data_IF_557379305054
#
_entry.id   IF_557379305054
#
_cell.length_a   1.000
_cell.length_b   1.000
_cell.length_c   1.000
_cell.angle_alpha   90.00
_cell.angle_beta   90.00
_cell.angle_gamma   90.00
#
_symmetry.space_group_name_H-M   'P 1'
#
loop_
_entity.id
_entity.type
_entity.pdbx_description
1 polymer ?
#
# COMPACT_ATOMS: atom_id res chain seq x y z
N UNK A 1 -4.48 -1.68 -4.59
CA UNK A 1 -3.59 -0.42 -5.36
C UNK A 1 -4.83 0.95 -5.32
N UNK A 2 -5.61 1.18 -5.44
CA UNK A 2 -6.45 2.33 -5.64
C UNK A 2 -5.85 2.91 -4.29
N UNK A 3 -5.60 2.62 -2.74
CA UNK A 3 -5.19 3.30 -1.83
C UNK A 3 -3.74 3.90 -1.63
N UNK A 4 -2.69 3.17 -2.81
CA UNK A 4 -1.06 3.50 -3.10
C UNK A 4 -1.29 4.20 -3.94
N UNK A 5 -2.55 4.28 -5.27
CA UNK A 5 -2.27 5.54 -5.79
C UNK A 5 -2.83 7.05 -5.49
N UNK A 6 -3.68 7.20 -4.86
CA UNK A 6 -4.34 8.17 -4.37
C UNK A 6 -3.18 8.96 -4.34
N UNK A 7 -2.23 9.23 -3.56
CA UNK A 7 -0.90 9.69 -3.32
C UNK A 7 -0.49 10.26 -4.78
N UNK A 8 -0.34 9.84 -5.85
CA UNK A 8 0.48 9.95 -7.17
C UNK A 8 -1.08 11.10 -7.64
N UNK A 9 -2.73 10.67 -7.26
CA UNK A 9 -3.73 11.39 -7.91
C UNK A 9 -3.91 12.76 -7.62
N UNK A 10 -4.26 12.68 -6.08
CA UNK A 10 -3.83 13.74 -5.50
C UNK A 10 -3.14 15.17 -5.54
N UNK A 11 -1.74 14.76 -5.57
CA UNK A 11 -0.19 15.35 -6.57
C UNK A 11 -0.18 15.24 -7.69
N UNK A 12 -1.41 15.84 -8.23
CA UNK A 12 -1.48 16.18 -10.09
C UNK A 12 -1.13 17.48 -10.33
N UNK A 13 -0.99 18.02 -9.43
CA UNK A 13 -0.97 19.80 -9.72
C UNK A 13 0.79 19.79 -10.00
N UNK A 14 1.23 18.85 -8.75
CA UNK A 14 2.98 19.04 -8.74
C UNK A 14 3.66 18.37 -10.10
N UNK A 15 2.92 16.74 -9.78
CA UNK A 15 3.49 15.85 -10.62
C UNK A 15 1.96 15.05 -11.78
N UNK A 16 1.87 15.60 -12.42
CA UNK A 16 0.84 15.58 -14.06
C UNK A 16 1.22 14.69 -14.61
N UNK A 17 2.16 13.92 -14.97
CA UNK A 17 2.41 12.91 -15.77
C UNK A 17 2.31 11.77 -14.56
N UNK A 18 2.42 11.12 -13.37
CA UNK A 18 2.45 10.55 -12.50
C UNK A 18 0.80 10.10 -12.30
N UNK A 19 0.68 11.38 -12.06
CA UNK A 19 -1.55 11.47 -11.77
C UNK A 19 -2.02 10.40 -12.99
N UNK A 20 -1.87 11.21 -14.41
CA UNK A 20 -2.01 10.83 -15.58
C UNK A 20 -1.84 9.27 -15.80
N UNK A 21 -0.54 8.60 -15.57
CA UNK A 21 -0.45 7.40 -15.80
C UNK A 21 -1.29 6.58 -14.74
N UNK A 22 -1.28 6.74 -13.75
CA UNK A 22 -2.34 6.43 -12.75
C UNK A 22 -4.00 6.42 -12.97
N UNK A 23 -4.28 7.42 -13.43
CA UNK A 23 -5.50 7.28 -13.66
C UNK A 23 -5.82 6.71 -15.21
N UNK A 24 -4.91 6.72 -16.40
CA UNK A 24 -5.03 5.48 -17.40
C UNK A 24 -5.07 4.42 -16.78
N UNK A 25 -4.51 3.98 -15.75
CA UNK A 25 -4.06 1.98 -15.54
C UNK A 25 -5.56 2.02 -14.60
N UNK A 26 -6.06 2.84 -14.23
CA UNK A 26 -7.37 2.57 -13.09
C UNK A 26 -8.24 2.60 -14.31
N UNK A 27 -8.51 3.58 -15.39
CA UNK A 27 -9.34 3.45 -16.11
C UNK A 27 -9.45 2.15 -16.82
N UNK A 28 -7.91 2.04 -17.66
CA UNK A 28 -8.11 0.68 -18.30
C UNK A 28 -8.07 -0.92 -17.42
N UNK A 29 -7.96 -0.58 -16.60
CA UNK A 29 -8.30 -1.90 -15.77
C UNK A 29 -9.96 -2.11 -15.30
N UNK A 30 -10.07 -1.01 -14.71
CA UNK A 30 -12.09 -0.97 -14.60
C UNK A 30 -12.77 -1.11 -16.01
N UNK A 31 -12.21 -0.65 -16.96
CA UNK A 31 -12.91 -0.88 -18.48
C UNK A 31 -12.95 -2.34 -19.07
N UNK A 32 -11.57 -3.00 -18.63
CA UNK A 32 -11.46 -4.39 -18.78
C UNK A 32 -12.46 -5.25 -17.95
N UNK A 33 -12.40 -4.84 -16.69
CA UNK A 33 -13.26 -5.46 -15.97
C UNK A 33 -14.74 -5.56 -15.88
N UNK A 34 -15.31 -4.27 -16.54
CA UNK A 34 -16.65 -4.26 -16.25
C UNK A 34 -16.93 -4.83 -18.14
N UNK A 35 -16.24 -5.15 -18.78
CA UNK A 35 -16.74 -5.79 -19.80
C UNK A 35 -16.17 -7.07 -19.35
N UNK A 36 -15.86 -8.10 -18.69
CA UNK A 36 -15.92 -9.34 -18.10
C UNK A 36 -17.14 -9.14 -17.18
N UNK A 37 -17.44 -8.49 -16.50
CA UNK A 37 -18.40 -8.51 -15.75
C UNK A 37 -19.88 -8.47 -16.39
N UNK A 38 -20.36 -7.65 -17.41
CA UNK A 38 -21.09 -7.69 -18.24
C UNK A 38 -22.28 -8.59 -18.35
N UNK A 39 -21.57 -9.89 -18.74
CA UNK A 39 -22.81 -11.02 -18.69
C UNK A 39 -23.45 -11.39 -17.66
N UNK A 40 -22.81 -11.00 -16.48
CA UNK A 40 -23.54 -11.25 -14.95
C UNK A 40 -24.25 -9.89 -14.51
N UNK A 41 -23.49 -9.08 -14.81
CA UNK A 41 -24.20 -7.52 -14.29
C UNK A 41 -24.53 -6.55 -15.13
N UNK A 42 -25.54 -6.18 -16.50
CA UNK A 42 -25.49 -5.96 -17.98
C UNK A 42 -25.98 -4.70 -17.22
N UNK A 43 -26.61 -3.91 -16.35
CA UNK A 43 -26.99 -2.85 -15.92
C UNK A 43 -26.11 -1.53 -15.28
N UNK A 44 -25.78 -2.12 -14.25
CA UNK A 44 -24.65 -1.19 -13.50
C UNK A 44 -23.34 -1.27 -14.71
N UNK A 45 -23.32 -2.66 -15.21
CA UNK A 45 -21.57 -2.22 -15.91
C UNK A 45 -22.08 -1.53 -16.99
N UNK A 46 -22.82 -1.67 -18.05
CA UNK A 46 -23.47 -0.35 -18.95
C UNK A 46 -23.37 1.10 -18.49
N UNK A 47 -23.75 1.53 -17.43
CA UNK A 47 -23.94 2.59 -16.80
C UNK A 47 -22.45 3.23 -16.73
N UNK A 48 -21.54 2.11 -16.01
CA UNK A 48 -20.35 2.99 -15.57
C UNK A 48 -19.43 3.23 -16.81
N UNK A 49 -19.98 1.93 -17.60
CA UNK A 49 -18.99 1.91 -18.90
C UNK A 49 -19.06 3.25 -19.62
N UNK A 50 -20.75 3.66 -19.94
CA UNK A 50 -20.71 5.39 -20.98
C UNK A 50 -20.91 6.23 -20.30
N UNK A 51 -20.25 6.26 -19.04
CA UNK A 51 -19.83 7.25 -17.87
C UNK A 51 -18.61 7.29 -18.43
N UNK A 52 -17.31 6.30 -18.10
CA UNK A 52 -16.37 6.57 -18.58
C UNK A 52 -15.73 6.71 -19.65
N UNK A 53 -16.90 5.85 -21.37
CA UNK A 53 -16.76 6.17 -22.24
C UNK A 53 -17.81 7.31 -23.03
N UNK A 54 -18.06 8.19 -22.77
CA UNK A 54 -18.97 9.04 -23.62
C UNK A 54 -18.99 8.97 -24.81
N UNK A 55 -17.97 8.63 -25.51
CA UNK A 55 -18.08 8.64 -27.09
C UNK A 55 -18.28 7.07 -27.74
N UNK A 56 -18.79 6.52 -26.77
CA UNK A 56 -19.38 5.09 -27.25
C UNK A 56 -20.73 4.92 -26.58
N UNK A 57 -21.39 4.59 -27.40
CA UNK A 57 -23.15 3.88 -27.71
C UNK A 57 -23.31 3.03 -26.40
N UNK A 58 -22.41 2.10 -26.11
CA UNK A 58 -22.84 0.62 -25.43
C UNK A 58 -21.61 -0.27 -25.18
N UNK A 59 -21.45 -0.92 -23.95
CA UNK A 59 -20.17 -1.62 -23.67
C UNK A 59 -20.64 -3.27 -24.72
N UNK A 60 -22.00 -3.39 -24.84
CA UNK A 60 -21.83 -4.75 -26.16
C UNK A 60 -21.40 -4.29 -27.45
N UNK A 61 -20.87 -3.15 -27.67
CA UNK A 61 -20.23 -3.39 -29.07
C UNK A 61 -18.77 -2.98 -28.69
N UNK A 62 -17.95 -2.91 -27.27
CA UNK A 62 -16.66 -3.22 -27.27
C UNK A 62 -16.09 -4.49 -27.24
N UNK A 63 -14.84 -4.84 -27.70
CA UNK A 63 -14.02 -5.60 -28.18
C UNK A 63 -13.67 -6.39 -26.88
N UNK A 64 -13.85 -7.73 -26.62
CA UNK A 64 -13.84 -8.49 -25.71
C UNK A 64 -12.24 -8.78 -25.15
N UNK A 65 -11.99 -8.40 -23.84
CA UNK A 65 -10.55 -7.93 -23.43
C UNK A 65 -9.45 -9.43 -23.81
N UNK A 66 -8.28 -9.18 -24.63
CA UNK A 66 -7.16 -9.98 -25.19
C UNK A 66 -6.14 -9.58 -23.80
N UNK A 67 -5.51 -11.40 -24.06
CA UNK A 67 -4.46 -10.84 -23.23
C UNK A 67 -3.20 -10.45 -24.29
N UNK A 68 -2.56 -9.44 -23.12
CA UNK A 68 -1.22 -8.90 -23.53
C UNK A 68 -0.22 -8.72 -23.04
N UNK A 69 0.95 -9.74 -23.67
CA UNK A 69 1.99 -10.12 -22.44
C UNK A 69 3.11 -8.90 -22.83
N UNK A 70 2.72 -7.80 -23.02
CA UNK A 70 3.37 -6.31 -22.51
C UNK A 70 2.60 -5.88 -21.85
N UNK A 71 1.86 -6.65 -21.28
CA UNK A 71 1.53 -5.62 -19.66
C UNK A 71 1.45 -6.99 -18.44
N UNK A 72 2.35 -7.30 -18.52
CA UNK A 72 3.17 -8.39 -17.53
C UNK A 72 4.36 -7.98 -17.11
N UNK A 73 4.31 -7.80 -16.18
CA UNK A 73 5.40 -6.44 -15.08
C UNK A 73 5.44 -7.61 -13.78
N UNK A 74 6.71 -8.81 -13.84
CA UNK A 74 6.22 -9.19 -12.48
C UNK A 74 7.39 -8.91 -11.39
N UNK A 75 8.49 -8.12 -12.11
CA UNK A 75 9.47 -7.44 -11.06
C UNK A 75 8.21 -6.59 -10.04
N UNK A 76 7.44 -5.75 -10.74
CA UNK A 76 6.52 -4.47 -10.45
C UNK A 76 5.34 -5.50 -9.55
N UNK A 77 5.17 -6.24 -9.65
CA UNK A 77 4.72 -7.44 -8.89
C UNK A 77 5.11 -7.89 -7.49
N UNK A 78 6.41 -8.17 -7.71
CA UNK A 78 7.08 -8.67 -6.49
C UNK A 78 6.90 -7.49 -5.77
N UNK A 79 7.44 -6.44 -6.23
CA UNK A 79 7.79 -5.12 -4.93
C UNK A 79 6.27 -4.52 -4.57
N UNK A 80 5.11 -4.85 -5.53
CA UNK A 80 3.80 -4.52 -4.82
C UNK A 80 3.27 -5.78 -4.02
N UNK A 81 3.67 -7.06 -4.01
CA UNK A 81 3.97 -7.99 -2.65
C UNK A 81 4.43 -7.38 -1.38
N UNK A 82 6.06 -7.41 -1.60
CA UNK A 82 6.65 -6.60 -0.68
C UNK A 82 5.95 -5.35 0.12
N UNK A 83 5.33 -4.38 -1.15
CA UNK A 83 4.26 -3.38 0.03
C UNK A 83 3.28 -3.59 0.69
N UNK A 84 2.94 -4.69 0.32
CA UNK A 84 1.57 -5.69 1.13
C UNK A 84 2.24 -6.30 2.42
N UNK A 85 2.98 -7.17 2.18
CA UNK A 85 3.59 -7.64 3.37
C UNK A 85 4.19 -6.64 4.56
N UNK A 86 4.94 -5.82 3.99
CA UNK A 86 4.60 -4.57 5.41
C UNK A 86 3.96 -3.97 5.63
N UNK A 87 3.20 -3.52 5.04
CA UNK A 87 1.68 -2.81 5.86
C UNK A 87 0.71 -3.78 6.25
N UNK A 88 0.76 -4.89 6.02
CA UNK A 88 0.13 -5.94 6.68
C UNK A 88 0.89 -6.02 8.01
N UNK A 89 2.25 -6.37 8.12
CA UNK A 89 3.00 -6.92 9.18
C UNK A 89 2.90 -5.88 9.77
N UNK A 90 3.00 -4.25 9.67
CA UNK A 90 3.17 -3.08 10.34
C UNK A 90 1.35 -2.81 11.46
N UNK A 91 0.53 -3.13 10.54
CA UNK A 91 -0.93 -3.17 10.96
C UNK A 91 -1.60 -4.14 11.81
N UNK A 92 -0.78 -5.47 11.68
CA UNK A 92 -0.97 -6.80 12.42
C UNK A 92 -0.18 -6.18 13.93
N UNK A 93 1.08 -6.23 13.85
CA UNK A 93 1.66 -5.62 15.16
C UNK A 93 0.80 -4.55 15.85
N UNK A 94 0.42 -3.59 15.36
CA UNK A 94 -0.05 -2.92 15.96
C UNK A 94 -1.46 -2.82 16.46
N UNK A 95 -2.38 -4.06 15.83
CA UNK A 95 -3.28 -4.59 16.20
C UNK A 95 -2.89 -5.59 17.43
N UNK A 96 -1.95 -6.43 17.64
CA UNK A 96 -1.74 -7.23 18.86
C UNK A 96 -1.02 -6.43 19.98
N UNK A 97 -0.69 -5.13 19.80
CA UNK A 97 -0.23 -4.09 21.21
C UNK A 97 -1.51 -3.29 21.19
N UNK A 98 -2.85 -3.23 20.74
CA UNK A 98 -3.42 -2.47 21.09
C UNK A 98 -2.91 -0.52 20.56
N UNK A 99 -2.23 -0.57 19.70
CA UNK A 99 -1.70 0.89 19.11
C UNK A 99 -2.88 1.90 18.74
N UNK A 100 -3.37 2.92 19.02
CA UNK A 100 -4.59 3.58 18.29
C UNK A 100 -4.11 3.64 16.57
N UNK A 101 -4.80 4.40 15.94
CA UNK A 101 -4.44 3.95 14.16
C UNK A 101 -3.90 5.90 14.05
N UNK A 102 -4.27 6.62 14.93
CA UNK A 102 -3.64 7.54 15.28
C UNK A 102 -2.42 7.85 15.48
N UNK A 103 -1.89 7.00 16.25
CA UNK A 103 -0.66 7.06 16.34
C UNK A 103 0.72 7.08 15.60
N UNK A 104 1.98 7.89 15.02
CA UNK A 104 2.63 7.46 14.06
C UNK A 104 3.91 6.49 14.74
N UNK A 105 4.55 5.61 14.10
CA UNK A 105 5.55 5.38 14.98
C UNK A 105 6.11 5.18 13.81
N UNK A 106 7.71 5.27 14.12
CA UNK A 106 9.06 5.20 13.14
C UNK A 106 8.91 3.37 12.88
N UNK A 107 9.54 3.24 11.54
CA UNK A 107 9.85 2.03 11.27
C UNK A 107 11.16 2.05 10.56
N UNK A 108 12.20 1.09 11.43
CA UNK A 108 13.14 0.79 10.52
C UNK A 108 13.28 -1.03 9.50
N UNK A 109 13.18 -0.40 8.05
CA UNK A 109 13.07 -2.17 7.76
C UNK A 109 15.09 -2.55 7.17
N UNK A 110 15.27 -3.38 7.94
CA UNK A 110 16.48 -4.20 7.53
C UNK A 110 16.45 -5.50 6.99
N UNK A 111 17.26 -5.23 6.22
CA UNK A 111 17.48 -6.62 5.03
C UNK A 111 18.97 -6.55 4.07
N UNK A 112 19.43 -7.78 4.30
CA UNK A 112 20.58 -8.16 4.04
C UNK A 112 20.94 -7.66 1.86
N UNK A 113 19.90 -8.03 1.25
CA UNK A 113 19.19 -7.61 0.13
C UNK A 113 19.38 -6.27 -0.78
N UNK A 114 20.20 -5.96 -1.15
CA UNK A 114 20.69 -4.66 -2.12
C UNK A 114 19.34 -4.36 -2.57
N UNK A 115 18.71 -5.28 -3.62
CA UNK A 115 17.40 -4.75 -4.06
C UNK A 115 16.17 -4.79 -3.76
N UNK A 116 16.01 -5.49 -2.68
CA UNK A 116 14.85 -5.20 -1.95
C UNK A 116 14.75 -3.98 -0.78
N UNK A 117 15.98 -3.34 -0.58
CA UNK A 117 16.46 -2.18 0.49
C UNK A 117 15.86 -1.16 -0.28
N UNK A 118 16.47 -1.00 -2.05
CA UNK A 118 15.93 -0.74 -2.68
C UNK A 118 14.95 -0.23 -3.11
N UNK A 119 14.51 -1.40 -3.30
CA UNK A 119 12.41 -1.42 -3.32
C UNK A 119 11.70 -0.46 -2.34
N UNK A 120 12.38 -0.69 -1.45
CA UNK A 120 11.18 0.08 0.20
C UNK A 120 11.68 1.36 0.32
N UNK A 121 13.30 1.66 -0.32
CA UNK A 121 13.86 3.23 -0.64
C UNK A 121 12.96 4.22 -1.72
N UNK A 122 12.55 3.27 -2.63
CA UNK A 122 12.16 4.22 -3.71
C UNK A 122 10.49 4.19 -3.46
N UNK A 123 9.93 3.45 -2.33
CA UNK A 123 8.73 3.41 -2.09
C UNK A 123 8.43 3.83 -0.65
N UNK A 124 9.03 4.90 -0.44
CA UNK A 124 8.77 5.38 1.33
C UNK A 124 7.40 6.00 1.62
N UNK A 125 7.14 6.82 0.39
CA UNK A 125 6.04 7.62 0.98
C UNK A 125 4.59 7.03 0.90
N UNK A 126 4.79 5.77 0.06
CA UNK A 126 3.45 5.09 -0.07
C UNK A 126 3.14 4.16 1.61
N UNK A 127 4.85 3.47 1.88
CA UNK A 127 4.22 3.06 3.42
C UNK A 127 3.67 4.46 4.23
N UNK A 128 4.81 5.52 4.21
CA UNK A 128 4.74 6.84 5.63
C UNK A 128 2.57 6.43 5.62
N UNK A 129 2.18 6.44 5.14
CA UNK A 129 0.51 6.83 4.48
C UNK A 129 -0.32 5.21 4.97
N UNK A 130 0.25 4.34 4.53
CA UNK A 130 -0.33 2.82 4.34
C UNK A 130 -0.05 2.58 5.94
N UNK A 131 0.98 2.36 6.29
CA UNK A 131 1.60 1.77 7.86
C UNK A 131 1.49 2.97 8.99
N UNK A 132 0.90 3.80 8.55
CA UNK A 132 1.16 4.78 9.67
C UNK A 132 2.11 5.39 10.41
N UNK A 133 3.55 5.18 9.39
CA UNK A 133 4.73 5.52 9.63
C UNK A 133 4.70 7.08 9.74
N UNK A 134 5.58 7.45 11.00
CA UNK A 134 6.31 8.83 10.85
C UNK A 134 7.90 8.95 10.42
N UNK A 135 8.48 8.29 10.40
CA UNK A 135 9.48 7.84 9.21
C UNK A 135 9.76 6.61 8.88
N UNK A 136 10.20 6.20 8.07
CA UNK A 136 10.88 5.28 7.43
C UNK A 136 12.95 5.29 7.12
N UNK A 137 13.33 4.24 7.79
CA UNK A 137 14.66 4.06 7.67
C UNK A 137 14.96 2.59 7.39
N UNK A 138 15.70 2.89 6.06
CA UNK A 138 16.20 1.48 5.65
C UNK A 138 17.60 0.96 5.02
N UNK A 139 17.74 0.17 5.92
CA UNK A 139 19.44 -0.34 6.48
C UNK A 139 19.92 -1.63 5.90
N UNK A 140 21.19 -2.16 6.36
CA UNK A 140 21.69 -3.44 6.11
C UNK A 140 21.76 -4.18 7.30
N UNK A 141 21.97 -3.27 8.35
CA UNK A 141 22.11 -4.07 9.60
C UNK A 141 21.28 -3.48 10.95
N UNK A 142 21.06 -4.02 12.08
CA UNK A 142 20.46 -3.79 13.53
C UNK A 142 21.06 -2.17 13.85
N UNK A 143 22.38 -1.40 13.10
CA UNK A 143 22.44 -0.79 14.13
C UNK A 143 21.69 0.77 14.27
N UNK A 144 21.94 0.92 15.02
CA UNK A 144 21.12 2.26 15.46
C UNK A 144 19.49 2.27 16.04
N UNK A 145 19.11 0.77 16.18
CA UNK A 145 17.70 0.42 16.67
C UNK A 145 18.02 -0.13 18.33
N UNK A 146 17.03 0.26 18.55
CA UNK A 146 16.77 -0.01 20.37
C UNK A 146 16.73 -1.78 20.42
N UNK A 147 17.08 -2.12 21.48
CA UNK A 147 17.50 -3.26 21.79
C UNK A 147 15.95 -4.17 22.10
N UNK A 148 15.01 -3.02 22.91
CA UNK A 148 13.65 -3.22 22.98
C UNK A 148 12.42 -2.98 21.83
N UNK A 149 13.24 -2.84 20.60
CA UNK A 149 12.53 -1.84 19.40
C UNK A 149 11.76 -3.79 19.06
N UNK A 150 9.99 -3.65 19.18
CA UNK A 150 9.53 -4.99 18.80
C UNK A 150 9.57 -4.73 17.15
N UNK A 151 9.91 -6.81 16.53
CA UNK A 151 10.18 -7.03 15.10
C UNK A 151 9.13 -7.92 14.61
N UNK A 152 9.22 -7.54 13.33
CA UNK A 152 8.30 -8.43 12.63
C UNK A 152 8.97 -9.20 11.46
N UNK A 153 8.71 -10.43 10.93
CA UNK A 153 9.39 -10.44 9.72
C UNK A 153 9.03 -10.85 8.62
N UNK A 154 9.19 -10.10 7.51
CA UNK A 154 8.08 -10.30 6.19
C UNK A 154 8.90 -10.54 5.38
N UNK A 155 8.90 -11.09 4.05
CA UNK A 155 9.51 -11.97 2.94
C UNK A 155 10.37 -11.24 2.86
N UNK A 156 11.80 -11.23 2.99
CA UNK A 156 13.25 -10.70 2.61
C UNK A 156 13.62 -9.67 3.38
N UNK A 157 13.13 -9.03 4.80
CA UNK A 157 13.29 -8.15 5.39
C UNK A 157 12.48 -8.36 7.17
N UNK A 158 13.22 -7.24 7.99
CA UNK A 158 12.77 -7.65 9.34
C UNK A 158 12.30 -6.18 9.61
N UNK A 159 11.50 -5.89 9.93
CA UNK A 159 10.67 -4.72 10.28
C UNK A 159 10.87 -4.99 12.04
N UNK A 160 12.00 -3.37 11.90
CA UNK A 160 11.24 -3.16 13.72
C UNK A 160 10.90 -1.23 14.18
N UNK A 161 10.20 -1.62 15.08
CA UNK A 161 9.20 -0.45 15.52
C UNK A 161 9.93 0.00 17.11
N UNK A 162 10.07 0.98 17.49
CA UNK A 162 10.41 1.51 18.64
C UNK A 162 9.04 1.30 19.56
N UNK A 163 9.55 0.72 20.78
CA UNK A 163 8.09 0.41 21.88
C UNK A 163 8.19 1.85 22.32
N UNK A 164 8.28 2.71 22.92
CA UNK A 164 7.99 3.81 22.64
C UNK A 164 7.27 4.52 21.86
N UNK A 165 7.18 4.22 20.85
CA UNK A 165 6.48 5.09 19.65
C UNK A 165 4.92 3.93 19.53
N UNK A 166 4.91 2.98 20.19
CA UNK A 166 3.51 2.03 19.97
C UNK A 166 3.09 2.15 21.41
N UNK A 167 3.67 2.26 22.45
CA UNK A 167 2.85 2.15 23.96
C UNK A 167 2.77 3.76 24.67
N UNK A 168 1.58 4.01 24.95
CA UNK A 168 2.04 5.34 26.03
C UNK A 168 2.08 4.72 27.36
N UNK A 169 3.45 4.85 27.71
CA UNK A 169 3.29 4.30 28.88
C UNK A 169 2.59 4.56 30.14
N UNK A 170 2.68 6.04 30.61
CA UNK A 170 1.76 6.68 31.00
C UNK A 170 0.46 6.53 31.50
N UNK A 171 -0.30 6.04 30.08
CA UNK A 171 -1.85 5.71 30.20
C UNK A 171 -1.74 4.08 30.90
N UNK A 172 -0.83 3.56 30.19
CA UNK A 172 -0.67 2.09 30.44
C UNK A 172 -0.37 2.19 32.01
N UNK A 173 0.27 1.93 32.50
CA UNK A 173 0.55 2.79 33.97
C UNK A 173 -0.68 2.83 34.68
N UNK A 174 -1.56 3.88 34.56
CA UNK A 174 -2.32 4.33 34.78
C UNK A 174 -3.56 3.14 34.48
N UNK A 175 -3.56 2.49 33.34
CA UNK A 175 -4.82 1.20 33.35
C UNK A 175 -4.38 0.20 34.62
N UNK A 176 -3.23 0.19 34.40
CA UNK A 176 -2.55 -1.06 35.50
C UNK A 176 -2.81 -0.55 37.13
N UNK A 177 -2.48 0.46 37.34
CA UNK A 177 -2.83 1.24 38.61
C UNK A 177 -4.37 1.06 39.15
N UNK A 178 -5.07 1.10 37.90
CA UNK A 178 -6.57 1.19 38.38
C UNK A 178 -7.03 -0.32 38.29
N UNK A 179 -6.47 -1.08 37.79
CA UNK A 179 -6.85 -3.05 37.88
C UNK A 179 -6.32 -3.30 38.93
N UNK A 180 -5.77 -3.15 39.83
CA UNK A 180 -5.54 -3.09 41.65
C UNK A 180 -6.36 -3.04 42.68
#
# INVERSE_FOLDING_TARGET
YIEITKVRTYNKENDPASANAAFWTLKTVLTEALKLLHPFMPFITEEIFCTLHPEEDTIMLAKWPEYKAEWNFPAEEEMVEHCKDLVKGVRNLRTEMDVPPSRKAKIFIVSDDAKIRDTFESNKEVYVNLAGASEIAVQADKTGIEEDAVSVVIPGATLYLPLEDLVDFEKEKERLLKEQ
#
